data_IF_936644985526
#
_entry.id   IF_936644985526
#
_cell.length_a   1.000
_cell.length_b   1.000
_cell.length_c   1.000
_cell.angle_alpha   90.00
_cell.angle_beta   90.00
_cell.angle_gamma   90.00
#
_symmetry.space_group_name_H-M   'P 1'
#
loop_
_entity.id
_entity.type
_entity.pdbx_description
1 polymer ?
#
# COMPACT_ATOMS: atom_id res chain seq x y z
N UNK A 1 1.04 0.42 -16.47
CA UNK A 1 0.46 0.73 -15.24
C UNK A 1 0.31 2.62 -15.32
N UNK A 2 -1.09 2.80 -14.96
CA UNK A 2 -1.12 4.41 -14.99
C UNK A 2 -0.78 4.58 -13.22
N UNK A 3 -0.23 5.82 -12.86
CA UNK A 3 0.32 6.60 -12.04
C UNK A 3 -0.88 6.21 -10.93
N UNK A 4 -1.98 6.94 -11.37
CA UNK A 4 -3.26 6.67 -10.61
C UNK A 4 -3.60 5.41 -9.43
N UNK A 5 -3.19 4.17 -10.03
CA UNK A 5 -3.67 3.18 -9.60
C UNK A 5 -2.71 2.63 -8.68
N UNK A 6 -0.98 2.61 -9.04
CA UNK A 6 0.03 2.34 -8.66
C UNK A 6 0.31 3.29 -6.96
N UNK A 7 -0.66 4.63 -7.17
CA UNK A 7 -0.85 5.59 -5.92
C UNK A 7 -2.11 4.87 -5.29
N UNK A 8 -2.80 4.57 -5.63
CA UNK A 8 -4.08 3.82 -4.64
C UNK A 8 -3.60 2.23 -3.75
N UNK A 9 -2.71 1.36 -4.77
CA UNK A 9 -1.99 0.20 -4.08
C UNK A 9 -0.91 0.81 -3.03
N UNK A 10 -0.61 2.02 -3.17
CA UNK A 10 0.87 2.41 -2.52
C UNK A 10 0.31 2.85 -1.12
N UNK A 11 -1.14 3.90 -1.74
CA UNK A 11 -1.96 4.59 -0.46
C UNK A 11 -2.19 3.20 0.78
N UNK A 12 -2.76 2.56 0.15
CA UNK A 12 -2.90 0.91 0.96
C UNK A 12 -2.15 0.63 1.69
N UNK A 13 -0.69 0.37 1.39
CA UNK A 13 0.62 -0.11 1.73
C UNK A 13 0.70 0.84 2.96
N UNK A 14 0.58 2.02 3.07
CA UNK A 14 1.13 3.27 3.66
C UNK A 14 0.31 3.04 5.11
N UNK A 15 -0.94 2.86 4.98
CA UNK A 15 -1.83 2.29 6.32
C UNK A 15 -1.08 1.44 7.07
N UNK A 16 -0.55 0.43 6.55
CA UNK A 16 0.19 -0.78 7.21
C UNK A 16 1.31 0.18 7.95
N UNK A 17 2.04 0.87 7.26
CA UNK A 17 3.10 1.80 8.12
C UNK A 17 2.49 2.62 9.16
N UNK A 18 1.88 3.57 8.83
CA UNK A 18 1.45 4.28 9.44
C UNK A 18 0.28 3.83 10.57
N UNK A 19 -0.01 3.03 10.75
CA UNK A 19 -1.16 2.40 12.18
C UNK A 19 -0.33 1.14 12.74
N UNK A 20 0.48 0.81 12.06
CA UNK A 20 1.64 -0.71 12.94
C UNK A 20 2.91 -0.55 12.73
N UNK A 21 2.89 0.41 12.13
CA UNK A 21 4.70 0.66 12.11
C UNK A 21 5.40 -0.55 11.44
N UNK A 22 4.81 -1.34 10.19
CA UNK A 22 4.90 -2.42 9.40
C UNK A 22 5.81 -2.02 8.37
N UNK A 23 7.13 -1.60 7.97
CA UNK A 23 7.32 -1.54 6.97
C UNK A 23 8.34 -3.11 6.18
N UNK A 24 7.21 -3.85 6.87
CA UNK A 24 7.98 -5.74 6.39
C UNK A 24 7.28 -5.89 4.63
N UNK A 25 6.45 -5.24 4.49
CA UNK A 25 5.89 -5.05 3.09
C UNK A 25 6.15 -4.45 1.85
N UNK A 26 7.10 -2.95 2.73
CA UNK A 26 7.57 -1.91 1.88
C UNK A 26 9.06 -2.77 1.58
N UNK A 27 9.64 -3.27 1.81
CA UNK A 27 11.15 -4.02 2.01
C UNK A 27 10.82 -5.58 1.28
N UNK A 28 9.90 -6.40 1.83
CA UNK A 28 9.62 -7.57 0.69
C UNK A 28 8.77 -7.32 -0.87
N UNK A 29 8.94 -6.56 -0.83
CA UNK A 29 8.37 -5.97 -2.37
C UNK A 29 9.62 -4.90 -2.90
N UNK A 30 10.15 -4.07 -2.55
CA UNK A 30 10.99 -3.84 -2.91
C UNK A 30 12.39 -5.05 -3.47
N UNK A 31 12.71 -6.02 -2.81
CA UNK A 31 13.30 -7.19 -3.15
C UNK A 31 12.42 -8.04 -4.13
N UNK A 32 11.31 -7.89 -3.93
CA UNK A 32 10.68 -9.12 -5.03
C UNK A 32 11.44 -9.47 -6.49
N UNK A 33 12.07 -10.81 -6.19
CA UNK A 33 12.98 -11.23 -7.83
C UNK A 33 11.52 -11.88 -8.61
N UNK A 34 10.52 -12.02 -8.53
CA UNK A 34 9.58 -12.16 -9.03
C UNK A 34 8.18 -11.64 -8.96
N UNK A 35 7.44 -11.82 -10.10
CA UNK A 35 5.79 -11.32 -10.19
C UNK A 35 5.54 -11.66 -9.46
N UNK A 36 5.42 -13.18 -9.37
CA UNK A 36 4.35 -14.33 -8.59
C UNK A 36 4.70 -13.91 -7.19
N UNK A 37 6.16 -13.93 -6.63
CA UNK A 37 6.32 -13.69 -5.54
C UNK A 37 6.15 -11.81 -5.15
N UNK A 38 6.14 -10.91 -5.65
CA UNK A 38 5.46 -9.65 -5.70
C UNK A 38 4.01 -9.66 -4.80
N UNK A 39 3.42 -10.87 -6.31
CA UNK A 39 1.78 -10.41 -5.83
C UNK A 39 1.38 -11.76 -4.43
N UNK A 40 2.54 -12.18 -4.00
CA UNK A 40 2.26 -13.40 -2.92
C UNK A 40 2.41 -12.22 -1.74
N UNK A 41 2.71 -11.48 -1.72
CA UNK A 41 3.46 -10.04 -0.81
C UNK A 41 2.34 -9.48 -0.67
N UNK A 42 1.50 -8.67 -2.14
CA UNK A 42 0.50 -7.98 -1.76
C UNK A 42 -0.41 -8.27 -1.85
N UNK A 43 -0.80 -9.81 -1.77
CA UNK A 43 -1.76 -10.47 -1.03
C UNK A 43 -1.77 -10.56 0.49
N UNK A 44 -0.77 -10.62 0.75
CA UNK A 44 -0.08 -10.53 2.23
C UNK A 44 -0.45 -9.51 2.90
N UNK A 45 -0.32 -8.27 2.84
CA UNK A 45 -0.67 -7.03 2.47
C UNK A 45 -1.68 -6.75 3.21
N UNK A 46 -2.46 -7.04 1.58
CA UNK A 46 -4.02 -6.77 1.94
C UNK A 46 -4.78 -7.79 2.69
N UNK A 47 -4.58 -8.86 3.05
CA UNK A 47 -5.07 -9.32 3.99
C UNK A 47 -4.49 -8.96 5.43
N UNK A 48 -3.62 -8.14 5.88
CA UNK A 48 -3.27 -7.60 7.02
C UNK A 48 -3.99 -6.54 7.13
N UNK A 49 -4.30 -5.55 5.86
CA UNK A 49 -5.42 -4.44 5.90
C UNK A 49 -6.75 -4.54 6.08
N UNK A 50 -7.03 -5.71 5.33
CA UNK A 50 -8.55 -6.42 6.01
C UNK A 50 -8.99 -6.48 7.93
N UNK A 51 -7.23 -6.98 8.11
CA UNK A 51 -7.90 -6.98 9.62
C UNK A 51 -7.44 -6.23 10.13
N UNK A 52 -6.67 -5.29 9.74
CA UNK A 52 -7.07 -3.38 10.48
C UNK A 52 -8.03 -2.62 10.25
N UNK A 53 -9.06 -3.12 9.28
CA UNK A 53 -10.13 -2.70 8.94
C UNK A 53 -11.22 -2.74 10.07
N UNK A 54 -11.02 -4.03 10.67
CA UNK A 54 -11.73 -4.09 11.82
C UNK A 54 -11.58 -3.75 13.44
N UNK A 55 -10.64 -3.47 13.63
CA UNK A 55 -9.85 -2.29 14.90
C UNK A 55 -10.82 -1.31 14.96
N UNK A 56 -10.77 -0.87 16.34
CA UNK A 56 -12.02 0.20 16.74
C UNK A 56 -10.86 1.46 16.95
N UNK A 57 -9.84 1.45 17.88
CA UNK A 57 -8.92 2.28 18.04
C UNK A 57 -7.62 2.43 17.28
N UNK A 58 -8.25 3.18 16.16
CA UNK A 58 -7.52 3.85 14.98
C UNK A 58 -7.08 5.43 15.13
N UNK A 59 -6.12 5.89 14.72
CA UNK A 59 -5.99 7.20 14.09
C UNK A 59 -6.46 7.35 13.08
N UNK A 60 -7.02 8.70 13.97
CA UNK A 60 -8.34 9.57 12.83
C UNK A 60 -8.21 9.29 11.35
N UNK A 61 -6.81 10.24 10.98
CA UNK A 61 -6.68 9.85 9.50
C UNK A 61 -6.15 8.53 8.92
N UNK A 62 -5.97 7.52 9.87
CA UNK A 62 -5.39 5.82 9.45
C UNK A 62 -7.40 5.40 9.13
N UNK A 63 -8.14 5.85 10.08
CA UNK A 63 -9.82 5.56 10.25
C UNK A 63 -10.47 6.52 8.51
N UNK A 64 -10.01 7.83 8.29
CA UNK A 64 -10.68 8.05 6.87
C UNK A 64 -9.92 7.80 5.77
N UNK A 65 -8.42 7.39 5.81
CA UNK A 65 -8.08 6.74 5.00
C UNK A 65 -8.08 5.52 3.92
N UNK A 66 -8.71 4.65 5.67
CA UNK A 66 -9.53 3.02 5.12
C UNK A 66 -10.50 3.34 4.83
N UNK A 67 -11.44 4.41 4.91
CA UNK A 67 -12.89 4.20 4.48
C UNK A 67 -12.81 5.17 3.01
N UNK A 68 -11.93 5.73 2.72
CA UNK A 68 -11.04 5.94 1.24
C UNK A 68 -11.40 5.07 0.81
N UNK A 69 -10.62 3.89 0.90
CA UNK A 69 -9.81 2.87 0.37
C UNK A 69 -11.14 1.65 -0.17
N UNK A 70 -12.14 1.80 0.59
CA UNK A 70 -13.63 1.30 0.56
C UNK A 70 -14.49 1.47 -0.52
N UNK A 71 -13.88 2.87 -1.06
CA UNK A 71 -14.85 3.26 -2.36
C UNK A 71 -14.67 2.75 -3.75
N UNK A 72 -15.57 2.00 -4.02
CA UNK A 72 -15.67 1.34 -5.72
C UNK A 72 -14.36 1.69 -6.80
N UNK A 73 -14.22 3.11 -6.38
CA UNK A 73 -13.22 3.65 -8.10
C UNK A 73 -11.33 3.03 -7.39
N UNK A 74 -11.23 3.01 -6.02
CA UNK A 74 -10.68 2.77 -5.34
C UNK A 74 -10.11 1.48 -5.94
N UNK A 75 -11.13 0.66 -4.89
CA UNK A 75 -10.69 -0.82 -5.31
C UNK A 75 -10.17 -1.27 -6.31
N UNK A 76 -11.16 -0.89 -7.78
CA UNK A 76 -10.87 -0.70 -9.00
C UNK A 76 -9.69 -0.51 -9.13
N UNK A 77 -8.90 0.51 -8.62
CA UNK A 77 -7.69 1.33 -9.41
C UNK A 77 -6.42 0.03 -8.64
N UNK A 78 -6.92 -0.19 -7.22
CA UNK A 78 -5.85 -1.54 -6.60
C UNK A 78 -5.83 -2.64 -7.22
N UNK A 79 -7.10 -3.28 -7.68
CA UNK A 79 -7.57 -4.31 -8.56
C UNK A 79 -6.32 -4.53 -9.93
N UNK A 80 -6.68 -3.47 -10.81
CA UNK A 80 -6.39 -2.96 -12.17
C UNK A 80 -4.89 -2.89 -11.54
N UNK A 81 -4.27 -2.78 -10.56
CA UNK A 81 -2.68 -1.99 -10.29
C UNK A 81 -2.32 -3.52 -10.01
N UNK A 82 -3.08 -4.47 -9.30
CA UNK A 82 -2.80 -6.27 -9.14
C UNK A 82 -2.84 -6.60 -10.63
N UNK A 83 -3.54 -6.50 -11.61
CA UNK A 83 -3.54 -7.51 -12.52
C UNK A 83 -2.50 -6.89 -13.37
N UNK A 84 -1.92 -5.31 -13.71
CA UNK A 84 -1.06 -5.49 -14.50
C UNK A 84 0.48 -5.86 -13.77
N UNK A 85 0.52 -5.94 -12.57
CA UNK A 85 2.18 -7.21 -12.03
C UNK A 85 1.63 -8.22 -12.64
N UNK A 86 1.05 -8.66 -13.49
CA UNK A 86 0.83 -10.08 -13.71
C UNK A 86 1.68 -9.90 -15.20
N UNK A 87 1.08 -8.74 -16.07
CA UNK A 87 1.68 -8.28 -17.51
C UNK A 87 3.30 -7.40 -17.44
N UNK A 88 4.05 -7.67 -16.25
CA UNK A 88 5.27 -7.34 -16.22
C UNK A 88 6.12 -7.82 -16.73
N UNK A 89 6.92 -7.73 -18.18
CA UNK A 89 7.96 -8.74 -18.90
C UNK A 89 9.06 -8.88 -18.58
N UNK A 90 9.35 -8.22 -17.35
CA UNK A 90 10.94 -8.56 -17.44
C UNK A 90 11.34 -8.20 -15.53
N UNK A 91 12.15 -8.85 -15.13
CA UNK A 91 12.55 -8.17 -13.31
C UNK A 91 13.01 -7.37 -13.57
N UNK A 92 13.67 -6.04 -14.86
CA UNK A 92 13.95 -4.77 -14.38
C UNK A 92 12.84 -4.24 -14.14
N UNK A 93 11.69 -3.71 -15.06
CA UNK A 93 10.45 -3.53 -14.97
C UNK A 93 9.50 -3.70 -13.22
N UNK A 94 9.85 -4.97 -13.12
CA UNK A 94 8.87 -5.60 -11.74
C UNK A 94 9.73 -4.57 -10.52
N UNK A 95 11.05 -4.11 -10.67
CA UNK A 95 11.76 -3.95 -9.75
C UNK A 95 11.53 -2.41 -9.57
N UNK A 96 11.52 -1.86 -10.49
CA UNK A 96 10.96 -0.31 -11.02
C UNK A 96 9.84 -0.17 -10.41
N UNK A 97 8.58 -1.31 -10.80
CA UNK A 97 7.34 -0.86 -10.19
C UNK A 97 7.49 -1.14 -8.57
N UNK A 98 7.75 -2.21 -7.86
CA UNK A 98 7.84 -2.60 -6.84
C UNK A 98 8.63 -0.96 -5.92
N UNK A 99 9.55 -0.64 -6.58
CA UNK A 99 10.43 0.37 -5.36
C UNK A 99 9.74 1.75 -5.94
N UNK A 100 8.76 2.18 -6.61
CA UNK A 100 7.90 3.20 -6.74
C UNK A 100 6.80 3.06 -6.22
N UNK A 101 6.30 1.77 -5.71
CA UNK A 101 5.28 1.51 -4.54
C UNK A 101 5.80 1.85 -3.55
N UNK A 102 7.11 1.40 -3.00
CA UNK A 102 7.50 1.29 -1.93
C UNK A 102 7.82 2.77 -1.48
N UNK A 103 8.30 3.38 -2.54
CA UNK A 103 8.73 4.76 -2.52
C UNK A 103 7.61 5.97 -2.09
N UNK A 104 6.72 5.62 -2.67
CA UNK A 104 4.92 5.88 -2.92
C UNK A 104 4.48 5.92 -1.18
N UNK A 105 4.31 4.37 -0.83
CA UNK A 105 3.77 4.22 0.35
C UNK A 105 4.55 4.78 1.44
N UNK A 106 6.07 5.06 1.50
CA UNK A 106 6.98 5.50 2.54
C UNK A 106 6.45 7.42 2.67
N UNK A 107 6.06 7.65 1.59
CA UNK A 107 5.36 9.15 1.52
C UNK A 107 4.08 9.52 2.16
N UNK A 108 3.63 8.42 1.66
CA UNK A 108 1.84 8.89 2.58
C UNK A 108 1.35 8.36 3.72
N UNK A 109 2.70 7.05 4.12
CA UNK A 109 2.71 7.00 5.38
C UNK A 109 2.95 8.10 6.94
N UNK A 110 4.07 8.64 5.94
CA UNK A 110 4.51 9.82 6.61
C UNK A 110 3.66 11.05 6.44
N UNK A 111 2.66 11.42 5.78
CA UNK A 111 1.71 11.94 5.78
C UNK A 111 0.91 11.76 7.08
N UNK A 112 0.24 10.51 6.94
CA UNK A 112 -0.99 9.59 7.95
C UNK A 112 -0.29 9.80 9.34
N UNK A 113 1.00 9.97 9.78
CA UNK A 113 1.79 10.08 10.68
C UNK A 113 1.47 10.75 11.28
N UNK A 114 2.13 12.40 10.73
CA UNK A 114 2.73 13.50 10.88
C UNK A 114 1.51 14.44 11.24
N UNK A 115 0.07 14.02 10.84
CA UNK A 115 -1.38 14.26 11.01
C UNK A 115 -1.33 14.09 12.56
N UNK A 116 -0.90 12.91 12.79
CA UNK A 116 -0.60 12.33 14.33
C UNK A 116 -0.10 13.10 15.72
N UNK A 117 1.03 13.41 14.66
CA UNK A 117 1.51 14.45 15.79
C UNK A 117 1.35 16.08 16.12
N UNK A 118 0.58 16.75 15.44
CA UNK A 118 0.43 18.30 15.50
C UNK A 118 -1.25 18.23 16.46
N UNK A 119 -1.38 16.65 16.98
CA UNK A 119 -2.96 17.26 17.68
C UNK A 119 -2.22 16.26 19.37
N UNK A 120 -0.81 16.43 19.27
CA UNK A 120 -0.55 15.37 20.99
C UNK A 120 0.49 16.79 21.76
N UNK A 121 0.18 17.87 21.28
CA UNK A 121 0.83 18.90 21.55
C UNK A 121 0.54 19.58 22.54
#
# INVERSE_FOLDING_TARGET
MSVKELNELSRALAVLVAEEENYAYIDKLSYAPSRDLAIFYLREALRDLHSLSRKTDLSENVKSELDRLKSEDVEKAIERAIDRFLQVGGRGELRELTSFVAAKALIFSARLKLSKAERGG
#
